data_IF_704041894582
#
_entry.id   IF_704041894582
#
_cell.length_a   1.000
_cell.length_b   1.000
_cell.length_c   1.000
_cell.angle_alpha   90.00
_cell.angle_beta   90.00
_cell.angle_gamma   90.00
#
_symmetry.space_group_name_H-M   'P 1'
#
loop_
_entity.id
_entity.type
_entity.pdbx_description
1 polymer ?
#
# COMPACT_ATOMS: atom_id res chain seq x y z
N UNK A 1 34.67 -1.85 -8.82
CA UNK A 1 33.88 -3.15 -9.25
C UNK A 1 32.99 -2.71 -8.79
N UNK A 2 31.91 -2.54 -10.28
CA UNK A 2 30.65 -2.28 -9.47
C UNK A 2 29.99 -3.32 -9.30
N UNK A 3 29.22 -3.12 -7.94
CA UNK A 3 28.52 -4.20 -7.28
C UNK A 3 26.74 -4.58 -8.37
N UNK A 4 27.19 -5.68 -8.79
CA UNK A 4 26.31 -6.06 -9.96
C UNK A 4 24.99 -6.64 -8.68
N UNK A 5 24.85 -6.70 -7.77
CA UNK A 5 23.49 -7.03 -6.63
C UNK A 5 22.46 -6.50 -7.58
N UNK A 6 21.59 -7.53 -8.01
CA UNK A 6 20.14 -7.27 -8.39
C UNK A 6 19.55 -6.39 -7.62
N UNK A 7 18.79 -5.48 -7.42
CA UNK A 7 18.00 -4.69 -6.28
C UNK A 7 16.73 -5.90 -5.97
N UNK A 8 15.84 -6.26 -7.31
CA UNK A 8 15.14 -7.67 -7.45
C UNK A 8 15.53 -8.99 -7.91
N UNK A 9 15.82 -9.90 -7.11
CA UNK A 9 15.86 -11.09 -7.79
C UNK A 9 15.04 -12.35 -7.08
N UNK A 10 14.53 -12.97 -8.42
CA UNK A 10 13.19 -13.65 -7.69
C UNK A 10 13.89 -15.04 -7.41
N UNK A 11 15.03 -15.62 -8.02
CA UNK A 11 15.80 -17.10 -7.38
C UNK A 11 16.32 -16.39 -6.04
N UNK A 12 17.21 -15.44 -5.52
CA UNK A 12 17.58 -14.90 -4.12
C UNK A 12 16.43 -14.96 -3.29
N UNK A 13 15.02 -14.72 -3.40
CA UNK A 13 14.41 -14.30 -2.88
C UNK A 13 13.53 -15.63 -2.42
N UNK A 14 13.61 -16.23 -3.21
CA UNK A 14 13.27 -18.01 -3.29
C UNK A 14 13.96 -18.66 -2.33
N UNK A 15 15.64 -18.52 -2.56
CA UNK A 15 16.49 -19.22 -1.47
C UNK A 15 16.64 -18.72 -0.46
N UNK A 16 16.71 -17.55 -0.26
CA UNK A 16 16.55 -16.76 1.47
C UNK A 16 15.36 -17.24 1.81
N UNK A 17 14.12 -17.88 1.79
CA UNK A 17 13.26 -18.40 2.23
C UNK A 17 12.51 -20.21 2.31
N UNK A 18 13.25 -20.83 1.03
CA UNK A 18 13.29 -21.80 1.49
C UNK A 18 14.55 -22.47 0.30
N UNK A 19 15.31 -22.71 0.27
CA UNK A 19 16.69 -23.38 -0.18
C UNK A 19 16.37 -24.11 -0.97
N UNK A 20 15.42 -25.53 -0.30
CA UNK A 20 14.86 -26.58 -0.57
C UNK A 20 14.08 -27.02 -1.80
N UNK A 21 13.26 -25.24 -1.72
CA UNK A 21 11.96 -25.33 -2.44
C UNK A 21 12.48 -24.60 -3.77
N UNK A 22 13.41 -24.04 -3.86
CA UNK A 22 14.05 -23.59 -5.49
C UNK A 22 15.12 -24.52 -6.21
N UNK A 23 15.48 -25.64 -5.62
CA UNK A 23 15.98 -27.12 -6.16
C UNK A 23 14.91 -27.79 -6.66
N UNK A 24 13.52 -27.99 -6.44
CA UNK A 24 12.28 -28.50 -6.92
C UNK A 24 11.85 -27.78 -7.74
N UNK A 25 11.90 -26.42 -7.97
CA UNK A 25 11.09 -25.51 -9.29
C UNK A 25 12.36 -25.30 -10.62
N UNK A 26 11.19 -26.12 -11.58
CA UNK A 26 12.06 -26.30 -12.96
C UNK A 26 11.85 -24.76 -13.37
N UNK A 27 13.10 -24.63 -14.34
CA UNK A 27 14.15 -23.51 -14.51
C UNK A 27 13.39 -22.84 -15.40
N UNK A 28 12.04 -23.54 -16.26
CA UNK A 28 10.94 -22.66 -16.95
C UNK A 28 10.16 -21.93 -15.96
N UNK A 29 9.75 -22.26 -14.99
CA UNK A 29 8.98 -21.71 -14.21
C UNK A 29 9.74 -20.66 -13.66
N UNK A 30 10.99 -20.73 -13.26
CA UNK A 30 11.88 -19.67 -12.74
C UNK A 30 11.54 -18.45 -13.54
N UNK A 31 12.09 -18.97 -15.14
CA UNK A 31 11.96 -17.96 -16.20
C UNK A 31 10.97 -17.29 -16.19
N UNK A 32 9.54 -18.01 -15.82
CA UNK A 32 8.09 -17.46 -16.36
C UNK A 32 8.17 -16.47 -14.96
N UNK A 33 8.16 -16.97 -14.12
CA UNK A 33 8.07 -15.81 -13.05
C UNK A 33 9.26 -14.43 -12.96
N UNK A 34 10.26 -14.74 -13.34
CA UNK A 34 10.99 -13.78 -13.43
C UNK A 34 10.66 -12.20 -14.84
N UNK A 35 9.97 -13.09 -15.73
CA UNK A 35 9.23 -12.94 -16.90
C UNK A 35 7.81 -11.75 -16.46
N UNK A 36 7.17 -12.27 -15.81
CA UNK A 36 6.27 -11.87 -15.02
C UNK A 36 6.26 -10.61 -13.97
N UNK A 37 7.25 -10.78 -13.11
CA UNK A 37 7.81 -9.97 -12.44
C UNK A 37 8.52 -8.96 -13.26
N UNK A 38 8.54 -8.60 -14.17
CA UNK A 38 9.37 -7.59 -15.45
C UNK A 38 10.67 -7.75 -14.84
N UNK A 39 11.21 -8.62 -14.22
CA UNK A 39 12.99 -8.44 -13.15
C UNK A 39 14.00 -7.86 -13.97
N UNK A 40 13.98 -7.73 -14.88
CA UNK A 40 15.15 -7.00 -15.43
C UNK A 40 15.04 -5.51 -15.71
N UNK A 41 13.83 -4.84 -16.14
CA UNK A 41 12.69 -3.65 -16.76
C UNK A 41 12.76 -3.03 -14.98
N UNK A 42 12.44 -3.59 -14.04
CA UNK A 42 12.34 -2.98 -12.66
C UNK A 42 13.82 -2.91 -12.01
N UNK A 43 14.68 -3.73 -12.62
CA UNK A 43 16.00 -3.92 -11.96
C UNK A 43 16.37 -2.35 -12.70
N UNK A 44 16.15 -1.91 -13.91
CA UNK A 44 16.60 -0.92 -14.47
C UNK A 44 16.33 0.14 -14.01
N UNK A 45 15.02 0.38 -14.03
CA UNK A 45 14.08 1.63 -13.09
C UNK A 45 14.84 1.96 -12.04
N UNK A 46 15.11 0.85 -10.82
CA UNK A 46 15.89 1.13 -9.78
C UNK A 46 17.42 1.63 -10.19
N UNK A 47 18.35 1.01 -10.97
CA UNK A 47 19.18 1.30 -10.97
C UNK A 47 19.19 2.87 -11.61
N UNK A 48 18.79 3.46 -12.60
CA UNK A 48 18.70 4.84 -12.65
C UNK A 48 18.42 5.63 -11.79
N UNK A 49 17.49 5.13 -10.66
CA UNK A 49 17.40 5.93 -9.81
C UNK A 49 17.85 5.76 -8.11
N UNK A 50 19.17 5.26 -8.02
CA UNK A 50 19.17 4.15 -6.99
C UNK A 50 20.40 5.57 -6.32
N UNK A 51 20.29 6.62 -6.83
CA UNK A 51 20.67 7.84 -5.78
C UNK A 51 20.09 9.03 -4.69
N UNK A 52 18.46 8.90 -5.93
CA UNK A 52 17.30 9.54 -5.07
C UNK A 52 16.90 8.62 -4.26
N UNK A 53 15.89 8.91 -2.70
CA UNK A 53 14.93 8.37 -1.76
C UNK A 53 13.76 9.54 -2.05
N UNK A 54 12.89 8.83 -1.20
CA UNK A 54 12.02 9.78 -0.36
C UNK A 54 11.30 10.34 -1.34
N UNK A 55 10.53 10.95 -1.05
CA UNK A 55 9.35 11.49 -2.16
C UNK A 55 9.95 12.24 -3.36
N UNK A 56 11.70 12.80 -3.90
CA UNK A 56 11.76 12.63 -4.65
C UNK A 56 11.81 11.49 -6.14
N UNK A 57 12.48 9.68 -4.64
CA UNK A 57 11.85 9.01 -5.86
C UNK A 57 10.70 8.96 -5.96
N UNK A 58 9.71 8.69 -4.86
CA UNK A 58 8.28 8.91 -5.07
C UNK A 58 7.54 9.61 -6.80
N UNK A 59 8.42 10.87 -6.70
CA UNK A 59 8.25 11.62 -7.92
C UNK A 59 8.56 11.29 -8.96
N UNK A 60 9.62 10.62 -9.38
CA UNK A 60 10.22 9.68 -10.20
C UNK A 60 9.73 8.63 -10.24
N UNK A 61 9.12 8.23 -9.42
CA UNK A 61 8.23 6.78 -10.15
C UNK A 61 6.85 7.04 -10.70
N UNK A 62 6.25 7.96 -9.94
CA UNK A 62 4.68 8.66 -10.21
C UNK A 62 4.64 9.54 -11.60
N UNK A 63 5.78 10.15 -11.76
CA UNK A 63 5.68 11.47 -12.89
C UNK A 63 6.20 10.62 -14.48
N UNK A 64 7.18 10.13 -13.89
CA UNK A 64 8.61 9.64 -15.24
C UNK A 64 8.31 8.46 -15.65
N UNK A 65 8.32 7.62 -14.73
CA UNK A 65 8.11 6.10 -14.77
C UNK A 65 6.84 5.36 -15.25
N UNK A 66 6.34 6.03 -14.56
CA UNK A 66 4.69 5.04 -15.05
C UNK A 66 3.67 5.86 -15.24
N UNK A 67 4.43 7.51 -15.09
CA UNK A 67 3.22 8.09 -15.49
C UNK A 67 1.63 8.50 -15.16
N UNK A 68 1.84 8.35 -13.20
CA UNK A 68 0.18 8.27 -13.40
C UNK A 68 -0.16 9.46 -13.04
N UNK A 69 -1.21 9.31 -13.57
CA UNK A 69 -2.39 10.86 -13.52
C UNK A 69 -3.69 11.47 -12.43
N UNK A 70 -2.91 11.52 -11.46
CA UNK A 70 -3.33 11.64 -9.83
C UNK A 70 -4.96 12.70 -10.17
N UNK A 71 -6.47 12.52 -10.31
CA UNK A 71 -7.18 13.02 -10.16
C UNK A 71 -7.86 12.86 -8.46
N UNK A 72 -7.58 14.26 -8.38
CA UNK A 72 -7.26 14.23 -6.63
C UNK A 72 -8.63 15.14 -5.99
N UNK A 73 -9.62 15.06 -5.60
CA UNK A 73 -10.63 15.63 -4.87
C UNK A 73 -11.05 16.04 -3.60
N UNK A 74 -11.03 17.16 -2.64
CA UNK A 74 -11.63 16.91 -1.60
C UNK A 74 -10.29 17.50 -0.92
N UNK A 75 -9.14 16.99 -1.30
CA UNK A 75 -7.64 17.16 -0.29
C UNK A 75 -7.26 18.60 0.27
N UNK A 76 -8.20 19.25 -1.00
CA UNK A 76 -7.71 21.11 -0.79
C UNK A 76 -8.49 21.20 0.95
N UNK A 77 -9.06 20.47 1.56
CA UNK A 77 -10.57 20.64 2.38
C UNK A 77 -9.43 20.50 3.75
N UNK A 78 -8.26 19.75 3.54
CA UNK A 78 -7.38 19.43 4.82
C UNK A 78 -6.35 20.13 5.50
N UNK A 79 -6.38 20.42 6.59
CA UNK A 79 -5.86 21.08 7.35
C UNK A 79 -4.45 20.80 7.62
N UNK A 80 -3.22 21.42 6.97
CA UNK A 80 -2.21 20.95 7.35
C UNK A 80 -1.43 21.25 8.69
N UNK A 81 -1.98 22.17 9.47
CA UNK A 81 -2.04 22.03 10.89
C UNK A 81 -2.04 20.87 11.72
N UNK A 82 -2.80 19.63 11.67
CA UNK A 82 -3.44 19.17 12.16
C UNK A 82 -2.83 17.91 11.96
N UNK A 83 -2.40 16.91 13.09
CA UNK A 83 -2.21 15.38 12.70
C UNK A 83 -3.18 14.40 12.18
N UNK A 84 -2.63 13.90 11.25
CA UNK A 84 -3.63 12.57 10.16
C UNK A 84 -3.40 11.13 10.61
N UNK A 85 -4.03 10.62 10.39
CA UNK A 85 -3.70 9.07 9.55
C UNK A 85 -4.85 9.22 8.40
N UNK A 86 -4.64 8.88 7.21
CA UNK A 86 -5.13 8.72 5.99
C UNK A 86 -5.24 7.38 5.63
N UNK A 87 -6.12 6.39 5.95
CA UNK A 87 -6.70 5.57 5.41
C UNK A 87 -7.79 5.36 4.00
N UNK A 88 -6.97 4.16 3.49
CA UNK A 88 -7.56 4.03 2.24
C UNK A 88 -7.77 2.75 1.40
N UNK A 89 -8.46 2.26 0.79
CA UNK A 89 -8.68 1.38 0.05
C UNK A 89 -7.55 1.24 -0.77
N UNK A 90 -7.03 -0.45 -0.81
CA UNK A 90 -5.89 -0.74 -1.79
C UNK A 90 -6.26 -1.76 -3.32
N UNK A 91 -6.32 -1.00 -4.08
CA UNK A 91 -6.98 -1.26 -5.32
C UNK A 91 -5.71 -1.58 -6.15
N UNK A 92 -4.59 -1.30 -6.35
CA UNK A 92 -3.76 -2.17 -7.21
C UNK A 92 -2.67 -3.04 -6.88
N UNK A 93 -1.67 -2.66 -5.99
CA UNK A 93 -1.02 -3.23 -5.00
C UNK A 93 0.23 -2.54 -4.88
N UNK A 94 0.50 -1.17 -5.25
CA UNK A 94 1.59 -0.65 -4.81
C UNK A 94 1.73 0.80 -5.82
N UNK A 95 1.72 1.48 -6.92
CA UNK A 95 1.48 2.23 -6.97
C UNK A 95 0.66 3.41 -6.62
N UNK A 96 -0.56 2.88 -6.53
CA UNK A 96 -1.31 3.75 -5.79
C UNK A 96 -0.71 3.89 -4.57
N UNK A 97 -0.35 3.52 -4.14
CA UNK A 97 0.13 3.90 -2.65
C UNK A 97 1.39 4.97 -2.72
N UNK A 98 2.78 4.82 -3.86
CA UNK A 98 3.34 5.93 -4.17
C UNK A 98 2.55 7.39 -4.25
N UNK A 99 1.74 6.67 -5.41
CA UNK A 99 0.99 8.56 -5.70
C UNK A 99 0.32 9.06 -4.49
N UNK A 100 -0.24 8.45 -3.49
CA UNK A 100 -0.68 8.66 -2.54
C UNK A 100 0.13 9.26 -1.89
N UNK A 101 1.67 8.98 -1.50
CA UNK A 101 2.34 9.74 -0.69
C UNK A 101 3.05 10.62 -1.32
N UNK A 102 2.78 10.72 -3.14
CA UNK A 102 3.19 12.29 -3.77
C UNK A 102 2.32 13.16 -3.18
N UNK A 103 1.03 12.80 -3.32
CA UNK A 103 -0.34 13.60 -3.12
C UNK A 103 -0.07 14.65 -1.78
N UNK A 104 -0.22 13.09 -0.93
CA UNK A 104 0.22 13.85 0.89
C UNK A 104 1.44 14.67 0.94
N UNK A 105 2.41 14.01 0.17
CA UNK A 105 3.75 15.07 0.28
C UNK A 105 3.63 16.57 -0.20
N UNK A 106 2.83 16.56 -0.85
CA UNK A 106 2.76 18.07 -1.36
C UNK A 106 2.15 19.12 -0.56
N UNK A 107 1.72 18.70 0.60
CA UNK A 107 0.96 19.59 1.75
C UNK A 107 1.63 19.16 2.95
N UNK A 108 2.48 17.96 3.09
CA UNK A 108 2.85 17.45 4.47
C UNK A 108 3.84 16.90 4.57
N UNK A 109 5.06 17.27 5.28
CA UNK A 109 6.27 17.33 5.44
C UNK A 109 6.08 16.13 5.54
N UNK A 110 7.14 14.95 5.10
CA UNK A 110 7.93 13.68 5.76
C UNK A 110 6.36 12.84 6.16
N UNK A 111 5.82 12.57 5.39
CA UNK A 111 4.88 11.62 5.26
C UNK A 111 5.34 10.29 5.45
N UNK A 112 4.28 8.89 6.15
CA UNK A 112 5.08 7.87 6.30
C UNK A 112 4.08 6.63 6.19
N UNK A 113 4.56 5.75 5.29
CA UNK A 113 3.76 4.89 4.87
C UNK A 113 3.63 3.65 5.79
N UNK A 114 2.19 2.90 6.60
CA UNK A 114 2.75 1.40 7.21
C UNK A 114 2.95 0.55 6.40
N UNK A 115 3.77 -0.49 5.95
CA UNK A 115 3.96 -1.29 5.05
C UNK A 115 4.52 -2.46 5.83
N UNK A 116 4.22 -3.70 5.08
CA UNK A 116 5.05 -5.06 4.74
C UNK A 116 6.03 -5.47 4.67
N UNK A 117 7.13 -6.15 5.26
CA UNK A 117 8.31 -6.01 5.00
C UNK A 117 9.00 -6.52 3.57
N UNK A 118 8.11 -6.83 2.95
CA UNK A 118 8.46 -7.06 1.33
C UNK A 118 8.74 -5.95 0.79
N UNK A 119 8.39 -4.86 0.74
CA UNK A 119 8.04 -3.72 0.30
C UNK A 119 9.64 -3.01 0.77
N UNK A 120 10.21 -3.60 1.69
CA UNK A 120 11.21 -2.89 2.56
C UNK A 120 12.88 -3.35 1.60
N UNK A 121 12.34 -3.93 0.77
CA UNK A 121 13.50 -4.63 -0.48
C UNK A 121 14.18 -3.55 -1.45
N UNK A 122 13.32 -2.77 -1.39
CA UNK A 122 13.12 -0.97 -1.76
C UNK A 122 13.79 0.05 -1.14
N UNK A 123 15.51 0.35 -1.22
CA UNK A 123 15.51 1.13 -0.15
C UNK A 123 15.45 2.83 -0.42
N UNK A 124 15.06 3.05 -1.47
CA UNK A 124 14.80 4.53 -2.40
C UNK A 124 13.32 4.80 -1.20
N UNK A 125 12.33 3.86 -0.58
CA UNK A 125 11.88 3.96 -0.15
C UNK A 125 11.85 3.72 1.44
N UNK A 126 12.81 3.38 2.06
CA UNK A 126 13.35 3.55 3.96
C UNK A 126 12.76 4.85 3.89
N UNK A 127 12.91 6.04 3.71
CA UNK A 127 12.32 7.19 4.47
C UNK A 127 10.94 7.84 5.21
N UNK A 128 10.17 6.95 3.85
CA UNK A 128 8.95 7.10 3.87
C UNK A 128 7.78 5.81 4.75
N UNK A 129 8.93 5.01 5.12
CA UNK A 129 8.30 3.66 5.51
C UNK A 129 8.13 3.58 6.77
N UNK A 130 7.53 2.54 7.61
CA UNK A 130 6.95 1.93 8.87
C UNK A 130 7.32 0.55 9.12
N UNK A 131 7.70 -0.23 8.75
CA UNK A 131 7.82 -1.73 8.46
C UNK A 131 6.71 -2.28 9.61
N UNK A 132 5.86 -3.30 9.25
CA UNK A 132 4.90 -3.98 10.43
C UNK A 132 5.61 -5.40 10.67
N UNK A 133 6.38 -5.85 11.48
CA UNK A 133 7.02 -7.12 11.78
C UNK A 133 6.36 -7.64 13.06
N UNK A 134 5.56 -8.98 13.02
CA UNK A 134 5.19 -9.55 14.33
C UNK A 134 5.77 -10.55 15.12
N UNK A 135 7.18 -10.94 14.55
CA UNK A 135 8.20 -12.01 15.07
C UNK A 135 9.53 -11.84 15.51
N UNK A 136 9.91 -11.79 16.83
CA UNK A 136 11.40 -11.70 16.68
C UNK A 136 11.80 -10.41 17.45
N UNK A 137 13.25 -9.84 17.10
CA UNK A 137 13.45 -8.83 18.14
C UNK A 137 13.17 -7.85 17.33
N UNK A 138 13.62 -7.99 16.13
CA UNK A 138 12.72 -6.45 15.24
C UNK A 138 11.37 -6.57 15.64
N UNK A 139 10.44 -7.12 15.96
CA UNK A 139 9.30 -6.73 16.53
C UNK A 139 9.25 -5.51 17.67
N UNK A 140 10.27 -5.73 18.40
CA UNK A 140 9.94 -4.35 19.58
C UNK A 140 10.68 -3.35 18.95
N UNK A 141 11.43 -3.22 18.03
CA UNK A 141 11.98 -2.18 17.57
C UNK A 141 10.92 -1.44 16.29
N UNK A 142 10.35 -2.15 15.58
CA UNK A 142 9.00 -1.72 14.27
C UNK A 142 8.03 -1.04 15.61
N UNK A 143 7.95 -1.98 16.82
CA UNK A 143 6.37 -1.44 17.34
C UNK A 143 7.28 0.13 18.01
N UNK A 144 8.42 0.34 19.06
CA UNK A 144 9.02 1.54 19.09
C UNK A 144 8.68 2.38 18.23
N UNK A 145 9.39 1.85 16.89
CA UNK A 145 9.58 3.41 15.89
C UNK A 145 8.18 3.72 14.98
N UNK A 146 6.69 2.62 15.34
CA UNK A 146 5.84 2.65 14.96
C UNK A 146 5.23 3.96 16.19
N UNK A 147 5.16 3.43 17.28
CA UNK A 147 5.18 4.45 18.23
C UNK A 147 5.59 6.44 18.46
N UNK A 148 6.79 6.43 17.95
CA UNK A 148 7.66 7.50 18.01
C UNK A 148 7.13 7.66 16.35
N UNK A 149 6.73 7.35 15.35
CA UNK A 149 5.51 7.98 14.19
C UNK A 149 4.47 8.56 14.58
N UNK A 150 4.07 7.65 15.36
CA UNK A 150 2.50 7.96 15.57
C UNK A 150 2.04 9.25 16.61
N UNK A 151 3.62 9.42 17.46
CA UNK A 151 3.46 10.48 18.43
C UNK A 151 3.85 11.80 17.55
N UNK A 152 4.81 11.76 16.27
CA UNK A 152 5.53 12.83 15.92
C UNK A 152 4.81 14.14 15.03
N UNK A 153 4.39 14.54 14.64
CA UNK A 153 3.71 16.00 13.82
C UNK A 153 3.56 14.81 12.37
N UNK A 154 4.07 13.76 11.67
CA UNK A 154 3.78 13.15 10.40
C UNK A 154 2.91 13.06 10.25
N UNK A 155 2.38 13.17 8.95
CA UNK A 155 1.21 12.43 8.33
C UNK A 155 1.29 10.50 8.39
N UNK A 156 0.75 9.73 8.99
CA UNK A 156 1.14 8.24 8.53
C UNK A 156 -0.56 8.30 7.91
N UNK A 157 0.19 7.25 6.72
CA UNK A 157 -0.60 6.46 5.71
C UNK A 157 -0.72 5.12 5.91
N UNK A 158 -1.91 4.54 5.55
CA UNK A 158 -2.13 3.35 6.01
C UNK A 158 -3.49 2.44 4.83
N UNK A 159 -3.23 1.05 3.97
CA UNK A 159 -4.55 0.04 3.99
C UNK A 159 -4.59 -0.24 4.84
N UNK A 160 -5.80 -0.48 5.40
CA UNK A 160 -6.03 -1.39 6.54
C UNK A 160 -6.49 -2.90 6.12
N UNK A 161 -6.32 -2.73 5.11
CA UNK A 161 -6.90 -4.64 4.50
C UNK A 161 -5.52 -5.28 4.63
N UNK A 162 -4.23 -4.30 4.44
CA UNK A 162 -3.19 -5.31 4.54
C UNK A 162 -2.71 -6.07 3.48
N UNK A 163 -4.03 -6.16 2.36
CA UNK A 163 -3.31 -6.93 1.36
C UNK A 163 -4.67 -6.11 0.16
N UNK A 164 -4.43 -6.26 -1.27
CA UNK A 164 -4.65 -6.03 -2.17
C UNK A 164 -6.59 -6.13 -2.46
N UNK A 165 -7.13 -5.26 -2.98
CA UNK A 165 -8.47 -5.48 -3.07
C UNK A 165 -8.76 -6.69 -3.75
N UNK A 166 -10.19 -7.94 -3.57
CA UNK A 166 -10.27 -8.88 -4.49
C UNK A 166 -11.76 -8.86 -5.31
N UNK A 167 -12.05 -9.30 -6.06
CA UNK A 167 -13.63 -9.39 -6.69
C UNK A 167 -14.16 -10.47 -6.19
N UNK A 168 -15.41 -9.70 -4.90
CA UNK A 168 -16.35 -11.30 -4.24
C UNK A 168 -17.96 -10.34 -5.22
N UNK A 169 -18.43 -11.29 -5.60
CA UNK A 169 -19.99 -10.89 -5.94
C UNK A 169 -19.98 -10.04 -6.73
N UNK A 170 -18.98 -10.12 -7.98
CA UNK A 170 -18.74 -8.77 -8.79
C UNK A 170 -18.34 -7.75 -8.38
N UNK A 171 -18.22 -7.38 -7.65
CA UNK A 171 -17.74 -6.00 -6.93
C UNK A 171 -15.94 -6.25 -6.05
N UNK A 172 -15.43 -5.18 -6.89
CA UNK A 172 -13.80 -5.38 -6.51
C UNK A 172 -13.89 -4.41 -5.03
N UNK A 173 -13.69 -5.51 -3.74
CA UNK A 173 -13.71 -4.75 -2.11
C UNK A 173 -12.27 -5.07 -1.69
N UNK A 174 -11.97 -4.48 -0.88
CA UNK A 174 -11.30 -5.22 0.62
C UNK A 174 -11.15 -6.04 1.12
N UNK A 175 -10.10 -7.23 1.49
CA UNK A 175 -10.81 -7.74 2.51
C UNK A 175 -10.57 -6.98 3.42
N UNK A 176 -11.30 -7.82 5.16
CA UNK A 176 -11.61 -7.21 6.14
C UNK A 176 -9.83 -5.91 6.83
N UNK A 177 -10.71 -4.75 7.01
CA UNK A 177 -10.09 -3.92 7.94
C UNK A 177 -9.88 -3.93 9.12
N UNK A 178 -8.65 -4.02 9.36
CA UNK A 178 -8.02 -3.92 10.83
C UNK A 178 -8.21 -3.02 11.53
N UNK A 179 -8.71 -3.34 12.89
CA UNK A 179 -8.96 -1.98 13.78
C UNK A 179 -8.04 -1.22 14.25
N UNK A 180 -6.55 -1.90 14.22
CA UNK A 180 -5.37 -0.93 15.02
C UNK A 180 -5.24 0.51 14.43
N UNK A 181 -6.20 1.06 13.15
CA UNK A 181 -5.49 2.73 12.79
C UNK A 181 -6.70 3.46 13.36
N UNK A 182 -8.00 2.87 14.29
CA UNK A 182 -8.99 2.90 15.33
C UNK A 182 -7.91 3.14 16.40
N UNK A 183 -7.51 2.03 16.90
CA UNK A 183 -6.71 2.25 18.54
C UNK A 183 -5.80 3.09 18.58
N UNK A 184 -5.03 3.78 17.30
CA UNK A 184 -3.85 4.37 17.09
C UNK A 184 -4.66 5.88 16.96
N UNK A 185 -5.44 6.17 16.45
CA UNK A 185 -5.92 7.39 16.08
C UNK A 185 -6.26 7.91 17.37
N UNK A 186 -7.08 6.83 17.99
CA UNK A 186 -7.48 7.64 19.69
C UNK A 186 -6.11 7.62 20.82
N UNK A 187 -5.56 6.75 20.47
CA UNK A 187 -4.51 6.86 21.18
C UNK A 187 -3.60 7.97 21.33
N UNK A 188 -3.30 8.43 20.15
CA UNK A 188 -2.06 9.37 19.83
C UNK A 188 -3.01 10.63 19.03
N UNK A 189 -4.50 10.80 19.29
CA UNK A 189 -5.63 11.54 19.04
C UNK A 189 -5.08 12.86 17.65
N UNK A 190 -5.57 11.52 16.80
CA UNK A 190 -5.29 11.87 15.50
C UNK A 190 -6.86 11.98 14.90
N UNK A 191 -6.73 12.67 13.73
CA UNK A 191 -7.90 12.22 13.60
C UNK A 191 -7.78 11.43 11.83
N UNK A 192 -8.56 10.77 11.60
CA UNK A 192 -8.90 9.72 10.40
C UNK A 192 -9.04 10.84 8.88
N UNK A 193 -8.70 10.40 8.21
CA UNK A 193 -9.00 10.71 6.91
C UNK A 193 -9.40 10.14 6.04
N UNK A 194 -10.22 9.52 5.63
CA UNK A 194 -11.15 8.55 4.73
C UNK A 194 -11.20 8.63 3.59
N UNK A 195 -9.93 7.71 2.51
CA UNK A 195 -9.52 8.14 0.78
C UNK A 195 -9.76 6.93 0.37
N UNK A 196 -10.69 6.98 -0.88
CA UNK A 196 -10.94 6.33 -1.57
C UNK A 196 -10.18 6.56 -3.17
N UNK A 197 -9.79 5.42 -3.41
CA UNK A 197 -9.32 5.22 -4.41
C UNK A 197 -9.48 4.33 -5.99
N UNK A 198 -10.09 4.60 -7.04
CA UNK A 198 -10.81 4.41 -7.79
C UNK A 198 -10.05 3.87 -8.53
N UNK A 199 -9.65 2.87 -8.50
CA UNK A 199 -8.39 1.83 -9.34
C UNK A 199 -8.97 0.15 -9.42
N UNK A 200 -8.10 -0.48 -9.85
CA UNK A 200 -8.49 -1.67 -9.98
C UNK A 200 -7.54 -2.51 -10.98
N UNK A 201 -7.15 -3.71 -10.48
CA UNK A 201 -6.40 -4.69 -11.28
C UNK A 201 -7.05 -5.52 -12.74
N UNK A 202 -6.16 -6.01 -13.25
CA UNK A 202 -7.46 -6.66 -14.52
C UNK A 202 -8.24 -7.54 -13.76
N UNK A 203 -9.20 -8.37 -15.17
CA UNK A 203 -10.11 -9.66 -14.33
C UNK A 203 -9.04 -10.67 -14.63
N UNK A 204 -8.08 -11.13 -15.02
CA UNK A 204 -7.20 -12.10 -15.06
C UNK A 204 -6.58 -11.93 -13.44
N UNK A 205 -6.44 -11.20 -13.09
CA UNK A 205 -5.85 -11.31 -11.60
C UNK A 205 -7.02 -11.76 -10.80
N UNK A 206 -8.13 -10.96 -10.58
CA UNK A 206 -9.09 -11.66 -9.94
C UNK A 206 -9.50 -12.92 -10.48
N UNK A 207 -9.40 -13.32 -11.60
CA UNK A 207 -10.03 -14.85 -11.72
C UNK A 207 -9.16 -15.31 -11.19
N UNK A 208 -7.59 -15.60 -11.27
CA UNK A 208 -6.93 -16.23 -11.04
C UNK A 208 -6.27 -16.25 -9.43
N UNK A 209 -6.94 -15.50 -8.82
CA UNK A 209 -6.92 -14.88 -7.03
C UNK A 209 -8.59 -16.12 -6.72
N UNK A 210 -9.58 -16.14 -7.21
CA UNK A 210 -10.28 -16.60 -6.96
C UNK A 210 -10.44 -18.48 -7.30
N UNK A 211 -9.77 -18.52 -8.71
CA UNK A 211 -9.38 -19.92 -9.22
C UNK A 211 -8.65 -20.14 -7.81
N UNK A 212 -7.32 -19.86 -8.00
CA UNK A 212 -6.50 -20.43 -6.62
C UNK A 212 -7.21 -20.76 -5.60
N UNK A 213 -7.93 -19.67 -4.60
CA UNK A 213 -8.84 -20.11 -3.17
C UNK A 213 -9.94 -21.58 -4.00
N UNK A 214 -10.43 -21.72 -4.64
CA UNK A 214 -11.85 -22.12 -5.12
C UNK A 214 -10.61 -23.75 -5.08
N UNK A 215 -9.38 -23.71 -5.43
CA UNK A 215 -8.89 -25.24 -5.47
C UNK A 215 -7.77 -25.32 -4.19
N UNK A 216 -8.10 -24.50 -3.05
CA UNK A 216 -7.22 -24.81 -1.77
C UNK A 216 -6.52 -24.12 -1.52
N UNK A 217 -5.76 -23.77 -2.70
CA UNK A 217 -4.28 -22.90 -2.54
C UNK A 217 -4.38 -21.57 -1.83
N UNK A 218 -3.56 -22.01 -0.20
CA UNK A 218 -3.42 -20.64 0.64
C UNK A 218 -2.67 -19.79 0.30
N UNK A 219 -1.51 -20.11 -0.43
CA UNK A 219 -0.69 -18.86 -1.01
C UNK A 219 -1.03 -17.99 -2.01
N UNK A 220 -0.92 -16.80 -1.68
CA UNK A 220 -1.28 -15.88 -2.62
C UNK A 220 -0.76 -15.47 -4.20
N UNK A 221 -0.91 -16.45 -4.58
CA UNK A 221 0.21 -16.46 -6.00
C UNK A 221 -0.44 -15.50 -7.01
N UNK A 222 -1.11 -14.76 -6.73
CA UNK A 222 -2.05 -13.42 -7.44
C UNK A 222 -1.07 -12.46 -7.40
N UNK A 223 -0.18 -12.18 -6.29
CA UNK A 223 0.32 -11.12 -5.97
C UNK A 223 2.18 -11.31 -6.87
N UNK A 224 2.28 -12.34 -7.53
CA UNK A 224 3.65 -12.09 -8.34
C UNK A 224 2.95 -11.52 -9.67
N UNK A 225 1.91 -11.18 -9.88
CA UNK A 225 1.66 -10.36 -11.47
C UNK A 225 1.20 -9.11 -10.81
N UNK A 226 1.57 -8.82 -9.65
CA UNK A 226 1.23 -7.04 -9.35
C UNK A 226 1.98 -6.18 -10.01
N UNK A 227 3.24 -6.89 -10.21
CA UNK A 227 4.02 -5.82 -11.17
C UNK A 227 3.45 -5.69 -12.68
N UNK A 228 3.19 -6.74 -13.77
CA UNK A 228 2.70 -6.94 -14.05
C UNK A 228 1.52 -6.09 -14.36
N UNK A 229 0.42 -6.19 -13.13
CA UNK A 229 -0.41 -5.13 -13.81
C UNK A 229 -0.15 -3.64 -13.03
N UNK A 230 0.41 -3.17 -12.63
CA UNK A 230 1.36 -2.04 -12.43
C UNK A 230 2.02 -1.68 -13.69
N UNK A 231 2.54 -2.51 -14.83
CA UNK A 231 2.88 -2.00 -16.00
C UNK A 231 1.73 -1.29 -17.05
N UNK A 232 0.88 -2.59 -17.03
CA UNK A 232 -0.76 -2.36 -17.42
C UNK A 232 -1.04 -0.80 -17.38
N UNK A 233 -1.60 -0.49 -15.53
CA UNK A 233 -1.90 0.57 -15.41
C UNK A 233 -0.71 1.92 -15.73
N UNK A 234 0.18 1.70 -16.06
CA UNK A 234 0.93 2.82 -16.47
C UNK A 234 0.36 4.07 -17.57
N UNK A 235 0.35 4.98 -17.64
CA UNK A 235 0.44 6.04 -18.46
C UNK A 235 -1.30 6.21 -18.11
N UNK A 236 -2.23 6.24 -17.20
CA UNK A 236 -3.76 5.82 -16.43
C UNK A 236 -3.91 6.92 -15.91
N UNK A 237 -5.37 6.82 -15.89
CA UNK A 237 -5.39 7.87 -14.65
C UNK A 237 -6.05 7.29 -13.60
N UNK A 238 -6.20 8.00 -12.41
CA UNK A 238 -6.41 7.27 -10.78
C UNK A 238 -6.78 8.42 -9.77
N UNK A 239 -8.60 7.95 -9.77
CA UNK A 239 -8.45 9.14 -8.93
C UNK A 239 -8.39 8.74 -7.32
N UNK A 240 -8.56 10.01 -7.03
CA UNK A 240 -8.64 9.82 -5.74
C UNK A 240 -9.77 10.90 -4.64
N UNK A 241 -10.45 10.13 -3.87
CA UNK A 241 -11.58 11.31 -2.83
C UNK A 241 -11.01 11.31 -1.72
N UNK A 242 -10.91 12.29 -1.15
CA UNK A 242 -10.27 12.64 0.20
C UNK A 242 -11.91 13.06 0.64
N UNK A 243 -12.16 12.22 1.82
CA UNK A 243 -13.67 12.84 2.95
C UNK A 243 -12.70 13.62 3.93
N UNK A 244 -14.00 13.95 4.65
CA UNK A 244 -13.73 15.21 5.44
C UNK A 244 -13.83 14.25 6.96
N UNK A 245 -12.13 15.15 7.34
CA UNK A 245 -11.26 14.05 8.52
C UNK A 245 -12.62 13.94 10.10
N UNK A 246 -12.12 12.83 9.97
CA UNK A 246 -13.25 12.16 11.10
C UNK A 246 -12.19 12.30 12.45
N UNK A 247 -12.94 12.97 13.54
CA UNK A 247 -12.23 13.22 14.92
C UNK A 247 -11.91 12.17 15.36
N UNK A 248 -11.24 11.27 16.09
CA UNK A 248 -10.66 10.77 16.91
C UNK A 248 -11.68 10.39 18.35
N UNK A 249 -12.28 11.53 18.72
CA UNK A 249 -12.96 11.58 19.70
C UNK A 249 -14.30 10.77 18.96
N UNK A 250 -14.41 10.67 18.13
CA UNK A 250 -15.95 9.82 17.64
C UNK A 250 -15.99 8.44 17.59
N UNK A 251 -14.45 8.10 17.74
CA UNK A 251 -14.41 6.49 18.01
C UNK A 251 -14.40 5.98 19.93
N UNK A 252 -16.00 6.28 20.11
CA UNK A 252 -16.04 6.38 21.44
C UNK A 252 -16.11 4.55 22.22
N UNK A 253 -16.70 4.06 23.32
CA UNK A 253 -17.01 3.05 23.50
C UNK A 253 -18.74 2.50 22.77
N UNK A 254 -19.41 3.37 22.39
CA UNK A 254 -20.75 2.95 21.76
C UNK A 254 -21.07 1.93 20.77
N UNK A 255 -19.22 1.75 20.64
CA UNK A 255 -18.70 0.40 19.02
C UNK A 255 -17.43 -0.31 19.89
N UNK A 256 -17.21 -1.34 19.46
CA UNK A 256 -16.14 -2.14 19.32
C UNK A 256 -15.05 -1.50 18.06
N UNK A 257 -13.46 -1.41 18.64
CA UNK A 257 -12.73 -0.89 17.32
C UNK A 257 -13.24 -1.14 16.11
N UNK A 258 -13.22 -3.04 15.90
CA UNK A 258 -13.46 -3.42 14.94
C UNK A 258 -15.04 -2.96 14.12
N UNK A 259 -16.33 -2.84 14.90
CA UNK A 259 -17.18 -2.19 14.29
C UNK A 259 -17.02 -0.60 13.53
N UNK A 260 -15.97 0.31 14.01
CA UNK A 260 -15.77 1.41 13.52
C UNK A 260 -14.83 1.80 12.72
N UNK A 261 -14.23 0.17 12.23
CA UNK A 261 -12.94 -0.01 11.70
C UNK A 261 -13.95 -0.16 10.05
N UNK A 262 -14.85 -1.15 10.10
CA UNK A 262 -16.22 -1.71 9.52
C UNK A 262 -16.93 -0.31 9.24
N UNK A 263 -17.27 0.66 9.90
CA UNK A 263 -18.23 1.53 9.39
C UNK A 263 -17.42 2.86 8.32
N UNK A 264 -16.20 3.18 9.01
CA UNK A 264 -15.07 3.90 8.27
C UNK A 264 -14.68 3.19 6.69
N UNK A 265 -14.45 1.46 6.84
CA UNK A 265 -14.31 1.54 5.61
C UNK A 265 -15.21 1.75 4.63
N UNK A 266 -16.80 1.41 5.21
CA UNK A 266 -18.27 1.60 4.13
C UNK A 266 -17.98 3.03 4.13
N UNK A 267 -18.01 4.30 4.97
CA UNK A 267 -17.64 5.20 4.15
C UNK A 267 -16.82 5.65 3.55
N UNK A 268 -15.59 4.87 3.01
CA UNK A 268 -14.85 5.02 1.82
C UNK A 268 -14.98 4.30 0.87
N UNK A 269 -15.78 3.40 1.14
CA UNK A 269 -16.82 3.13 -0.50
C UNK A 269 -17.61 4.07 -1.23
N UNK A 270 -18.24 4.88 -0.10
CA UNK A 270 -19.01 5.90 -0.53
C UNK A 270 -18.81 7.13 -0.70
N UNK A 271 -17.34 6.89 -1.01
CA UNK A 271 -16.86 8.95 -1.30
C UNK A 271 -16.66 8.66 -2.63
N UNK A 272 -16.56 7.75 -3.50
CA UNK A 272 -16.83 7.77 -4.75
C UNK A 272 -18.06 8.37 -5.15
N UNK A 273 -19.10 8.40 -4.46
CA UNK A 273 -20.61 8.99 -5.01
C UNK A 273 -20.77 10.12 -4.52
N UNK A 274 -20.02 10.33 -3.22
CA UNK A 274 -20.13 11.86 -2.64
C UNK A 274 -18.80 11.69 -1.99
N UNK A 275 -18.10 12.25 -2.30
CA UNK A 275 -16.75 12.63 -1.17
C UNK A 275 -17.26 13.79 -0.33
N UNK A 276 -17.89 14.74 -0.48
CA UNK A 276 -18.24 15.61 0.82
C UNK A 276 -19.36 15.17 2.16
N UNK A 277 -19.21 14.46 1.90
CA UNK A 277 -20.41 13.52 3.07
C UNK A 277 -19.58 13.33 4.17
N UNK A 278 -20.76 13.43 5.40
CA UNK A 278 -20.07 13.44 6.55
C UNK A 278 -20.13 11.69 7.17
N UNK A 279 -19.00 11.53 8.28
CA UNK A 279 -19.06 10.41 8.67
C UNK A 279 -20.25 10.04 9.80
N UNK A 280 -20.67 9.96 10.02
CA UNK A 280 -22.31 9.31 10.80
C UNK A 280 -22.12 8.45 11.99
#
# INVERSE_FOLDING_TARGET
MADNSKFIDIKESIRSKNPALLKLIPKFIINYLRKTIHEDYMNDILDRHKKINGLDFVDSMVHKEFKINAIVKGFENIDPSKRYIFVANHPWGGMEAATLLDIVGKKFPEPRFIVNDILMSIKSYHPLFIPVNKHGSQGRENARLMDENFESDKPILIFPAGLVSRKTKGKVVDLEWKKNFISKAVQYKREVVPVFIDGRNSNFFYRFANFRKAIGIKANLEMFFLVDELIKNANSDLPYYFGKPISYQTFDKSKRPQEWANAVKEHVYNLKEDYTRKFM
#
